data_IF_475850281550
#
_entry.id   IF_475850281550
#
_cell.length_a   1.000
_cell.length_b   1.000
_cell.length_c   1.000
_cell.angle_alpha   90.00
_cell.angle_beta   90.00
_cell.angle_gamma   90.00
#
_symmetry.space_group_name_H-M   'P 1'
#
loop_
_entity.id
_entity.type
_entity.pdbx_description
1 polymer ?
#
# COMPACT_ATOMS: atom_id res chain seq x y z
N UNK A 1 -21.74 7.67 10.07
CA UNK A 1 -20.05 7.16 9.56
C UNK A 1 -19.75 7.42 8.33
N UNK A 2 -19.00 7.73 8.09
CA UNK A 2 -17.65 8.07 7.11
C UNK A 2 -16.77 7.00 6.57
N UNK A 3 -16.51 7.09 5.12
CA UNK A 3 -15.12 6.71 4.31
C UNK A 3 -14.45 7.70 4.10
N UNK A 4 -13.32 7.62 4.73
CA UNK A 4 -11.93 8.35 3.80
C UNK A 4 -11.31 7.32 3.01
N UNK A 5 -10.45 8.16 2.08
CA UNK A 5 -9.08 7.44 1.42
C UNK A 5 -8.39 8.35 1.68
N UNK A 6 -6.91 7.33 2.36
CA UNK A 6 -5.58 7.97 2.43
C UNK A 6 -4.86 8.23 1.31
N UNK A 7 -4.77 9.88 0.74
CA UNK A 7 -3.60 9.73 -0.80
C UNK A 7 -2.66 9.16 -0.28
N UNK A 8 -1.35 9.52 1.09
CA UNK A 8 -0.37 9.60 1.06
C UNK A 8 -0.23 8.72 1.92
N UNK A 9 1.55 8.22 2.29
CA UNK A 9 1.78 7.83 3.38
C UNK A 9 1.64 9.04 4.77
N UNK A 10 0.82 7.90 5.62
CA UNK A 10 0.79 9.30 6.81
C UNK A 10 0.87 8.55 8.26
N UNK A 11 0.66 8.49 9.24
CA UNK A 11 0.43 8.04 10.50
C UNK A 11 -1.06 8.40 10.98
N UNK A 12 -1.73 7.42 11.81
CA UNK A 12 -3.06 7.65 12.62
C UNK A 12 -3.24 8.89 13.35
N UNK A 13 -2.03 9.14 13.89
CA UNK A 13 -2.16 10.64 14.65
C UNK A 13 -2.70 11.74 13.88
N UNK A 14 -1.84 11.63 12.51
CA UNK A 14 -1.47 12.53 11.60
C UNK A 14 -2.98 12.76 11.02
N UNK A 15 -3.91 11.07 10.58
CA UNK A 15 -4.85 11.39 10.25
C UNK A 15 -6.09 11.99 11.29
N UNK A 16 -6.37 11.65 12.84
CA UNK A 16 -6.79 11.95 13.65
C UNK A 16 -6.64 13.54 13.75
N UNK A 17 -5.35 13.74 13.83
CA UNK A 17 -5.21 15.32 13.61
C UNK A 17 -5.81 16.20 12.64
N UNK A 18 -6.17 16.25 11.30
CA UNK A 18 -6.29 15.94 10.20
C UNK A 18 -7.98 16.43 10.60
N UNK A 19 -8.54 15.17 11.19
CA UNK A 19 -9.56 14.69 10.93
C UNK A 19 -10.50 15.93 12.27
N UNK A 20 -10.03 16.06 13.22
CA UNK A 20 -10.47 16.18 14.13
C UNK A 20 -10.26 18.33 14.61
N UNK A 21 -9.55 18.86 13.55
CA UNK A 21 -9.23 20.08 14.14
C UNK A 21 -7.78 20.07 14.77
N UNK A 22 -6.94 21.43 14.80
CA UNK A 22 -5.18 21.05 15.59
C UNK A 22 -5.58 20.83 17.07
N UNK A 23 -6.79 20.78 17.73
CA UNK A 23 -6.95 20.90 18.65
C UNK A 23 -7.58 19.93 20.01
N UNK A 24 -7.95 18.89 19.24
CA UNK A 24 -8.55 18.07 20.11
C UNK A 24 -8.31 16.51 19.34
N UNK A 25 -7.36 15.72 18.61
CA UNK A 25 -7.15 14.52 19.07
C UNK A 25 -7.41 13.83 20.45
N UNK A 26 -8.24 14.04 21.06
CA UNK A 26 -8.79 13.34 22.21
C UNK A 26 -7.64 11.32 21.99
N UNK A 27 -7.26 11.24 22.94
CA UNK A 27 -7.16 9.30 23.07
C UNK A 27 -8.00 8.66 22.51
N UNK A 28 -9.28 8.99 23.07
CA UNK A 28 -10.11 8.39 23.27
C UNK A 28 -10.86 8.27 21.66
N UNK A 29 -10.81 8.96 21.22
CA UNK A 29 -10.97 9.45 19.42
C UNK A 29 -9.94 8.62 19.05
N UNK A 30 -8.44 8.34 19.44
CA UNK A 30 -7.86 7.55 18.59
C UNK A 30 -8.04 5.85 18.74
N UNK A 31 -8.24 5.43 19.91
CA UNK A 31 -8.98 4.12 20.15
C UNK A 31 -10.00 3.48 19.40
N UNK A 32 -11.19 4.42 19.37
CA UNK A 32 -12.46 4.44 18.55
C UNK A 32 -11.74 4.17 17.32
N UNK A 33 -11.24 5.01 16.53
CA UNK A 33 -10.61 4.89 14.85
C UNK A 33 -9.46 3.95 15.11
N UNK A 34 -9.01 3.17 16.11
CA UNK A 34 -7.95 1.89 15.97
C UNK A 34 -9.43 0.95 15.68
N UNK A 35 -10.28 0.73 16.63
CA UNK A 35 -11.22 -0.22 16.91
C UNK A 35 -12.18 -0.14 15.54
N UNK A 36 -12.53 0.27 14.76
CA UNK A 36 -13.17 0.66 14.13
C UNK A 36 -12.23 0.37 12.72
N UNK A 37 -10.86 0.18 12.87
CA UNK A 37 -10.00 -0.03 11.55
C UNK A 37 -8.69 -1.09 12.00
N UNK A 38 -9.50 -2.42 12.42
CA UNK A 38 -8.23 -2.98 13.29
C UNK A 38 -7.14 -3.66 12.45
N UNK A 39 -7.74 -3.80 10.33
CA UNK A 39 -6.77 -3.69 9.57
C UNK A 39 -5.23 -2.90 9.44
N UNK A 40 -5.43 -1.75 9.92
CA UNK A 40 -4.51 -0.28 10.00
C UNK A 40 -3.58 -0.77 10.71
N UNK A 41 -2.21 -0.31 10.46
CA UNK A 41 -1.01 -0.23 11.33
C UNK A 41 -1.17 1.36 11.49
N UNK A 42 -1.29 1.30 12.86
CA UNK A 42 -1.07 2.74 13.87
C UNK A 42 -0.19 3.73 13.36
N UNK A 43 1.08 2.83 13.18
CA UNK A 43 2.39 3.73 12.76
C UNK A 43 2.82 3.65 11.27
N UNK A 44 2.18 3.17 10.10
CA UNK A 44 2.49 3.73 8.85
C UNK A 44 0.68 3.34 8.69
N UNK A 45 0.05 4.23 7.77
CA UNK A 45 -0.61 3.84 6.67
C UNK A 45 -0.50 4.76 5.74
N UNK A 46 -0.39 3.61 4.45
CA UNK A 46 -0.17 3.41 3.36
C UNK A 46 -1.26 4.03 2.32
N UNK A 47 -0.91 4.84 1.31
CA UNK A 47 -2.01 5.51 0.41
C UNK A 47 -2.89 4.41 -0.23
N UNK A 48 -3.96 4.89 -0.39
CA UNK A 48 -4.89 3.76 -0.46
C UNK A 48 -5.79 3.31 0.33
N UNK A 49 -5.11 3.32 0.84
CA UNK A 49 -5.90 2.57 2.84
C UNK A 49 -7.21 3.29 2.86
N UNK A 50 -8.41 3.14 2.90
CA UNK A 50 -9.58 3.36 3.35
C UNK A 50 -9.87 3.07 5.32
N UNK A 51 -10.26 4.37 4.89
CA UNK A 51 -10.58 4.70 7.02
C UNK A 51 -12.31 4.36 7.47
N UNK A 52 -12.66 4.08 8.27
CA UNK A 52 -13.91 3.93 8.36
C UNK A 52 -13.43 5.03 9.70
N UNK A 53 -14.76 6.39 9.97
CA UNK A 53 -14.41 7.26 10.97
C UNK A 53 -15.88 7.49 11.14
N UNK A 54 -15.67 7.65 12.59
CA UNK A 54 -17.11 7.95 13.42
C UNK A 54 -17.56 9.19 13.33
N UNK A 55 -18.96 9.79 12.76
CA UNK A 55 -19.52 10.78 12.61
C UNK A 55 -19.22 11.19 14.75
N UNK A 56 -18.63 11.51 15.38
CA UNK A 56 -18.19 11.98 16.23
C UNK A 56 -17.74 13.81 16.66
N UNK A 57 -18.81 14.38 17.24
CA UNK A 57 -18.21 15.86 17.55
C UNK A 57 -16.49 15.54 17.87
N UNK A 58 -15.63 16.16 17.60
CA UNK A 58 -14.41 16.23 17.48
C UNK A 58 -13.71 15.25 16.10
N UNK A 59 -14.10 14.90 15.34
CA UNK A 59 -13.82 13.86 14.28
C UNK A 59 -14.73 15.01 12.85
N UNK A 60 -15.64 15.54 12.68
CA UNK A 60 -16.20 16.17 12.23
C UNK A 60 -15.43 17.35 10.83
N UNK A 61 -14.34 17.87 11.25
CA UNK A 61 -14.07 19.16 10.64
C UNK A 61 -13.43 19.02 9.08
N UNK A 62 -13.25 17.64 8.89
CA UNK A 62 -12.05 17.93 7.45
C UNK A 62 -12.87 17.66 6.05
N UNK A 63 -14.42 17.14 6.54
CA UNK A 63 -14.86 16.45 5.16
C UNK A 63 -16.27 16.56 5.07
N UNK A 64 -17.20 17.68 5.67
CA UNK A 64 -18.18 18.05 5.86
C UNK A 64 -18.15 19.61 5.27
N UNK A 65 -17.62 20.63 5.03
CA UNK A 65 -17.50 21.67 4.67
C UNK A 65 -18.28 22.28 3.32
N UNK A 66 -19.38 21.55 2.65
CA UNK A 66 -19.90 21.96 1.45
C UNK A 66 -20.72 22.67 1.77
N UNK A 67 -21.49 23.03 3.65
CA UNK A 67 -22.58 23.76 3.83
C UNK A 67 -22.16 24.22 4.66
N UNK A 68 -21.33 24.55 5.84
CA UNK A 68 -21.50 25.80 6.82
C UNK A 68 -19.89 26.69 6.71
N UNK A 69 -21.36 28.05 6.31
CA UNK A 69 -21.05 29.32 6.38
C UNK A 69 -20.08 29.47 7.79
N UNK A 70 -19.09 29.64 8.45
CA UNK A 70 -18.09 30.15 8.99
C UNK A 70 -16.97 29.27 9.60
N UNK A 71 -15.96 29.81 8.99
CA UNK A 71 -14.67 30.06 9.76
C UNK A 71 -14.08 28.77 10.01
N UNK A 72 -12.62 28.13 9.37
CA UNK A 72 -11.76 27.52 9.86
C UNK A 72 -11.44 26.16 9.75
N UNK A 73 -11.47 25.72 8.41
CA UNK A 73 -10.13 24.76 7.79
C UNK A 73 -10.27 24.74 6.58
N UNK A 74 -9.58 24.21 5.45
CA UNK A 74 -9.68 24.06 4.14
C UNK A 74 -10.08 22.61 3.94
N UNK A 75 -10.21 22.04 2.68
CA UNK A 75 -10.22 20.47 2.95
C UNK A 75 -8.66 20.13 2.23
N UNK A 76 -8.23 19.50 3.71
CA UNK A 76 -6.91 19.09 3.34
C UNK A 76 -6.69 17.95 2.18
N UNK A 77 -5.56 18.36 1.38
CA UNK A 77 -5.34 17.39 -0.06
C UNK A 77 -5.01 15.92 0.38
N UNK A 78 -5.12 15.25 1.74
CA UNK A 78 -4.40 14.29 1.87
C UNK A 78 -5.87 13.34 2.24
N UNK A 79 -6.89 13.79 2.63
CA UNK A 79 -7.83 12.65 2.82
C UNK A 79 -9.24 13.21 2.52
N UNK A 80 -9.99 12.47 0.88
CA UNK A 80 -10.66 13.06 0.49
C UNK A 80 -12.38 12.32 1.01
N UNK A 81 -13.29 12.77 1.52
CA UNK A 81 -14.86 12.79 1.91
C UNK A 81 -15.21 11.59 0.39
N UNK A 82 -16.03 10.40 0.47
CA UNK A 82 -16.74 10.06 -0.02
C UNK A 82 -17.88 10.45 -0.26
N UNK A 83 -18.30 11.39 -0.81
CA UNK A 83 -19.70 12.07 -0.98
C UNK A 83 -20.04 12.39 -2.96
N UNK A 84 -21.03 12.00 -3.10
CA UNK A 84 -21.69 12.16 -4.42
C UNK A 84 -21.48 11.23 -5.85
N UNK A 85 -20.21 11.35 -6.12
CA UNK A 85 -19.30 10.25 -6.94
C UNK A 85 -18.37 9.73 -6.76
N UNK A 86 -18.96 8.89 -6.03
CA UNK A 86 -18.12 8.23 -4.67
C UNK A 86 -17.66 6.81 -5.48
N UNK A 87 -18.32 6.36 -6.16
CA UNK A 87 -18.15 5.10 -6.23
C UNK A 87 -17.00 4.81 -7.38
N UNK A 88 -16.98 5.24 -8.52
CA UNK A 88 -16.12 5.91 -9.70
C UNK A 88 -14.61 6.15 -9.04
N UNK A 89 -14.85 7.33 -8.03
CA UNK A 89 -13.41 7.73 -7.36
C UNK A 89 -13.36 6.47 -6.57
N UNK A 90 -13.48 5.91 -5.47
CA UNK A 90 -13.03 4.37 -5.03
C UNK A 90 -12.77 3.29 -6.20
N UNK A 91 -13.27 3.34 -6.95
CA UNK A 91 -13.10 2.50 -8.07
C UNK A 91 -11.64 2.60 -8.86
N UNK A 92 -11.15 3.79 -9.25
CA UNK A 92 -9.71 4.61 -9.49
C UNK A 92 -9.23 4.45 -7.91
N UNK A 93 -9.34 4.15 -6.96
CA UNK A 93 -8.11 4.13 -5.62
C UNK A 93 -7.51 3.26 -5.58
N UNK A 94 -9.21 1.74 -6.06
CA UNK A 94 -8.26 0.28 -5.62
C UNK A 94 -7.47 0.22 -6.82
N UNK A 95 -7.68 0.60 -7.92
CA UNK A 95 -7.24 0.19 -9.48
C UNK A 95 -5.65 0.77 -9.11
N UNK A 96 -5.71 1.87 -8.73
CA UNK A 96 -4.42 2.56 -8.70
C UNK A 96 -3.88 2.12 -7.61
N UNK A 97 -4.13 1.66 -6.48
CA UNK A 97 -3.42 0.89 -5.47
C UNK A 97 -3.03 -0.32 -6.04
N UNK A 98 -3.64 -1.26 -6.99
CA UNK A 98 -3.26 -2.39 -7.36
C UNK A 98 -2.41 -2.50 -8.42
N UNK A 99 -2.15 -1.15 -9.63
CA UNK A 99 -1.00 -0.84 -9.86
C UNK A 99 0.28 -0.67 -9.30
N UNK A 100 0.02 0.28 -8.00
CA UNK A 100 1.57 0.27 -7.40
C UNK A 100 1.67 -0.61 -6.31
N UNK A 101 1.32 -1.54 -6.20
CA UNK A 101 1.34 -2.99 -5.64
C UNK A 101 2.75 -3.39 -6.78
N UNK A 102 1.46 -3.89 -8.23
CA UNK A 102 1.93 -4.27 -9.08
C UNK A 102 3.46 -3.85 -9.67
N UNK A 103 3.86 -2.62 -9.03
CA UNK A 103 4.94 -1.63 -9.67
C UNK A 103 6.14 -1.98 -8.64
N UNK A 104 5.39 -1.88 -7.59
CA UNK A 104 6.97 -2.73 -6.61
C UNK A 104 6.85 -3.80 -7.14
N UNK A 105 6.36 -4.91 -7.11
CA UNK A 105 6.49 -6.16 -7.17
C UNK A 105 7.74 -6.57 -8.56
N UNK A 106 7.50 -5.66 -9.52
CA UNK A 106 7.96 -5.39 -10.75
C UNK A 106 9.35 -5.35 -10.19
N UNK A 107 9.55 -4.08 -9.84
CA UNK A 107 10.74 -3.08 -9.66
C UNK A 107 11.77 -4.20 -8.44
N UNK A 108 11.38 -4.88 -7.38
CA UNK A 108 11.91 -5.85 -6.97
C UNK A 108 12.23 -7.05 -7.74
N UNK A 109 11.55 -7.25 -8.70
CA UNK A 109 12.02 -9.10 -9.37
C UNK A 109 13.15 -8.31 -10.47
N UNK A 110 13.32 -6.89 -10.85
CA UNK A 110 14.21 -6.56 -11.99
C UNK A 110 15.48 -5.79 -11.07
N UNK A 111 15.15 -5.56 -9.75
CA UNK A 111 16.75 -5.63 -8.99
C UNK A 111 17.37 -6.90 -8.28
N UNK A 112 16.28 -7.90 -8.39
CA UNK A 112 16.95 -9.09 -8.18
C UNK A 112 17.60 -9.72 -9.30
N UNK A 113 16.90 -9.30 -10.25
CA UNK A 113 17.75 -9.92 -12.12
C UNK A 113 19.19 -9.02 -12.01
N UNK A 114 19.08 -8.44 -11.73
CA UNK A 114 20.54 -7.20 -12.28
C UNK A 114 21.23 -7.52 -10.77
N UNK A 115 21.00 -7.79 -10.05
CA UNK A 115 21.92 -8.16 -8.40
C UNK A 115 22.81 -9.39 -9.01
N UNK A 116 21.19 -10.86 -9.31
CA UNK A 116 22.77 -11.99 -9.73
C UNK A 116 23.18 -11.47 -11.53
N UNK A 117 22.84 -10.98 -11.99
CA UNK A 117 23.92 -11.01 -13.30
C UNK A 117 25.01 -10.22 -13.03
N UNK A 118 24.93 -9.35 -11.87
CA UNK A 118 26.28 -9.06 -11.32
C UNK A 118 26.88 -9.96 -10.48
N UNK A 119 26.60 -10.85 -9.30
CA UNK A 119 27.13 -11.77 -8.70
C UNK A 119 27.64 -13.06 -10.41
N UNK A 120 27.07 -13.00 -10.84
CA UNK A 120 27.36 -13.97 -12.43
C UNK A 120 28.44 -13.62 -12.76
N UNK A 121 28.57 -12.13 -13.13
CA UNK A 121 29.69 -11.83 -13.75
C UNK A 121 31.23 -11.73 -12.79
N UNK A 122 30.87 -11.47 -11.47
CA UNK A 122 31.89 -11.29 -10.48
C UNK A 122 32.29 -12.71 -10.27
N UNK A 123 31.46 -13.88 -10.27
CA UNK A 123 31.89 -15.31 -9.86
C UNK A 123 32.44 -15.80 -11.43
N UNK A 124 32.01 -15.35 -12.78
CA UNK A 124 33.05 -15.82 -14.34
C UNK A 124 34.34 -15.58 -14.61
N UNK A 125 35.05 -14.18 -13.51
CA UNK A 125 36.42 -14.43 -13.66
C UNK A 125 36.93 -15.71 -13.44
N UNK A 126 38.14 -15.68 -13.92
CA UNK A 126 38.93 -16.95 -14.06
C UNK A 126 39.50 -16.49 -12.34
N UNK A 127 39.88 -15.47 -11.47
CA UNK A 127 40.43 -16.01 -10.03
C UNK A 127 39.45 -16.40 -9.48
N UNK A 128 37.83 -15.73 -9.43
CA UNK A 128 36.91 -16.53 -8.96
C UNK A 128 36.63 -18.39 -9.04
N UNK A 129 36.66 -18.57 -10.44
CA UNK A 129 36.63 -19.68 -11.09
C UNK A 129 37.63 -20.87 -10.23
N UNK A 130 38.92 -20.15 -10.21
CA UNK A 130 40.04 -20.90 -8.91
C UNK A 130 39.87 -21.02 -8.07
N UNK A 131 39.14 -19.95 -7.07
CA UNK A 131 38.79 -20.17 -6.05
C UNK A 131 37.72 -21.11 -5.85
N UNK A 132 36.52 -21.14 -6.40
CA UNK A 132 35.58 -21.87 -6.35
C UNK A 132 35.63 -23.47 -6.98
N UNK A 133 36.86 -23.71 -7.60
CA UNK A 133 37.34 -25.22 -7.55
C UNK A 133 38.44 -25.91 -6.59
N UNK A 134 39.01 -24.61 -5.95
CA UNK A 134 39.72 -24.76 -4.74
C UNK A 134 39.26 -25.13 -3.47
N UNK A 135 37.80 -24.69 -3.60
CA UNK A 135 36.94 -24.94 -2.40
C UNK A 135 35.58 -25.35 -2.74
N UNK A 136 35.19 -26.53 -2.50
CA UNK A 136 33.90 -27.43 -2.42
C UNK A 136 32.92 -27.07 -1.58
N UNK A 137 33.12 -26.37 -0.25
CA UNK A 137 32.00 -25.66 0.33
C UNK A 137 31.82 -24.33 -0.32
N UNK A 138 33.23 -23.50 -0.97
CA UNK A 138 32.13 -22.13 -1.50
C UNK A 138 31.49 -22.48 -2.45
N UNK A 139 32.06 -23.23 -3.70
CA UNK A 139 31.25 -23.87 -4.56
C UNK A 139 29.53 -24.25 -4.28
N UNK A 140 29.42 -24.65 -3.73
CA UNK A 140 28.35 -25.10 -2.59
C UNK A 140 27.13 -24.17 -2.09
N UNK A 141 28.25 -23.44 -1.43
CA UNK A 141 27.11 -22.12 -1.12
C UNK A 141 26.83 -21.23 -2.22
N UNK A 142 27.41 -20.80 -3.10
CA UNK A 142 27.32 -20.19 -4.51
C UNK A 142 25.84 -20.97 -5.09
N UNK A 143 25.73 -22.27 -4.87
CA UNK A 143 25.20 -23.16 -5.50
C UNK A 143 23.66 -22.71 -5.03
N UNK A 144 23.34 -22.47 -3.88
CA UNK A 144 22.33 -22.63 -2.59
C UNK A 144 21.75 -21.28 -3.17
N UNK A 145 22.88 -20.10 -2.71
CA UNK A 145 22.15 -18.87 -2.89
C UNK A 145 21.68 -18.76 -4.39
N UNK A 146 22.18 -19.20 -5.70
CA UNK A 146 21.50 -19.08 -6.81
C UNK A 146 20.27 -19.57 -6.72
N UNK A 147 20.31 -20.74 -6.21
CA UNK A 147 19.13 -21.74 -6.34
C UNK A 147 17.78 -20.98 -5.41
N UNK A 148 18.90 -20.29 -4.01
CA UNK A 148 17.26 -19.55 -3.02
C UNK A 148 17.16 -18.18 -3.51
N UNK A 149 17.98 -17.64 -5.35
CA UNK A 149 17.69 -16.33 -6.12
C UNK A 149 16.65 -16.72 -6.92
N UNK A 150 16.66 -18.26 -7.21
CA UNK A 150 15.79 -18.75 -8.22
C UNK A 150 14.51 -18.65 -7.47
N UNK A 151 14.36 -19.58 -7.00
CA UNK A 151 13.47 -19.64 -6.23
C UNK A 151 12.35 -18.44 -5.54
N UNK A 152 13.54 -17.41 -5.02
CA UNK A 152 12.72 -16.11 -5.00
C UNK A 152 11.87 -14.97 -6.48
N UNK A 153 12.64 -15.49 -7.33
CA UNK A 153 12.03 -14.47 -8.48
C UNK A 153 11.20 -15.41 -9.36
N UNK A 154 10.90 -16.86 -9.12
CA UNK A 154 9.74 -17.53 -8.97
C UNK A 154 8.89 -17.34 -7.97
N UNK A 155 8.66 -16.69 -7.03
CA UNK A 155 7.80 -16.00 -6.12
C UNK A 155 6.91 -14.90 -6.51
N UNK A 156 8.24 -13.90 -6.61
CA UNK A 156 7.49 -12.53 -7.16
C UNK A 156 6.75 -12.74 -8.41
N UNK A 157 7.01 -13.34 -9.54
CA UNK A 157 6.27 -13.77 -10.31
C UNK A 157 4.88 -14.27 -10.35
N UNK A 158 5.09 -15.46 -8.94
CA UNK A 158 3.51 -15.55 -8.96
C UNK A 158 2.54 -15.11 -8.19
N UNK A 159 3.73 -13.81 -7.37
CA UNK A 159 3.05 -12.70 -6.31
C UNK A 159 2.19 -11.63 -7.31
N UNK A 160 3.49 -11.66 -8.44
CA UNK A 160 2.64 -10.48 -9.25
C UNK A 160 1.06 -11.19 -10.06
N UNK A 161 1.40 -12.41 -10.32
CA UNK A 161 0.53 -12.94 -11.26
C UNK A 161 -0.90 -12.87 -10.27
N UNK A 162 -0.91 -13.13 -8.99
CA UNK A 162 -1.89 -12.81 -7.72
C UNK A 162 -2.35 -11.67 -7.94
N UNK A 163 -1.26 -10.85 -7.98
CA UNK A 163 -1.98 -9.05 -7.52
C UNK A 163 -2.42 -8.52 -8.76
N UNK A 164 -2.13 -9.19 -9.95
CA UNK A 164 -3.01 -9.03 -11.27
C UNK A 164 -4.40 -9.36 -11.20
N UNK A 165 -4.29 -10.97 -10.54
CA UNK A 165 -5.67 -11.73 -10.97
C UNK A 165 -6.93 -10.78 -9.65
N UNK A 166 -5.98 -10.14 -8.53
CA UNK A 166 -6.97 -9.89 -7.52
C UNK A 166 -7.15 -8.35 -7.53
N UNK A 167 -6.64 -7.24 -8.81
CA UNK A 167 -6.80 -6.51 -9.03
C UNK A 167 -7.95 -6.95 -10.30
N UNK A 168 -8.05 -8.04 -10.89
CA UNK A 168 -9.12 -8.49 -11.79
C UNK A 168 -10.48 -8.55 -11.01
N UNK A 169 -10.40 -9.43 -10.03
CA UNK A 169 -11.78 -9.67 -9.39
C UNK A 169 -12.41 -8.58 -8.97
N UNK A 170 -11.82 -7.72 -7.88
CA UNK A 170 -11.53 -6.47 -7.52
C UNK A 170 -12.34 -5.47 -8.29
N UNK A 171 -11.83 -5.38 -9.33
CA UNK A 171 -12.71 -4.66 -10.48
C UNK A 171 -13.78 -5.15 -11.07
N UNK A 172 -14.37 -6.29 -11.02
CA UNK A 172 -15.19 -7.18 -11.70
C UNK A 172 -16.69 -7.04 -10.84
N UNK A 173 -16.10 -7.14 -9.39
CA UNK A 173 -17.01 -7.01 -8.06
C UNK A 173 -17.23 -5.72 -7.71
N UNK A 174 -16.75 -4.24 -8.22
CA UNK A 174 -16.71 -3.01 -8.03
C UNK A 174 -17.61 -2.68 -9.29
N UNK A 175 -17.69 -3.28 -10.32
CA UNK A 175 -18.34 -3.46 -11.53
C UNK A 175 -19.75 -3.94 -10.85
N UNK A 176 -19.84 -4.86 -10.81
CA UNK A 176 -21.31 -5.61 -9.87
C UNK A 176 -22.04 -4.46 -9.16
N UNK A 177 -21.42 -4.11 -8.27
CA UNK A 177 -21.52 -3.14 -6.67
C UNK A 177 -22.48 -1.89 -7.64
N UNK A 178 -21.75 -1.16 -8.14
CA UNK A 178 -21.72 -0.17 -9.22
C UNK A 178 -23.33 -0.20 -10.30
N UNK A 179 -23.86 -1.61 -10.69
CA UNK A 179 -24.89 -1.98 -10.84
C UNK A 179 -25.90 -1.92 -9.99
N UNK A 180 -25.86 -2.04 -9.00
CA UNK A 180 -26.61 -1.85 -7.79
C UNK A 180 -27.00 -0.85 -7.32
N UNK A 181 -26.05 0.02 -7.15
CA UNK A 181 -26.06 1.06 -7.01
C UNK A 181 -26.51 2.54 -7.41
N UNK A 182 -26.68 1.92 -8.77
CA UNK A 182 -27.58 2.72 -9.70
C UNK A 182 -29.19 2.49 -9.97
#
# INVERSE_FOLDING_TARGET
MRVIVIQQDTDLKAVAAQLGGAQTASASALERLKALNPHVDVGSIRPGTALLVPDAPGLAGAAGAAGAVGGAAGPSADAQPISGNTFETFAAGIDAGFRAVAQRVRGASDTLAADQAASADALGTNVAKRMLDGDPLLKKQVDETNAAAAARQKTLQEALAQVEAMQKLASDEIAALGKIVR
#
